data_IF_818701902122
#
_entry.id   IF_818701902122
#
_cell.length_a   1.000
_cell.length_b   1.000
_cell.length_c   1.000
_cell.angle_alpha   90.00
_cell.angle_beta   90.00
_cell.angle_gamma   90.00
#
_symmetry.space_group_name_H-M   'P 1'
#
loop_
_entity.id
_entity.type
_entity.pdbx_description
1 polymer ?
#
# COMPACT_ATOMS: atom_id res chain seq x y z
N UNK A 1 -8.96 14.80 -0.39
CA UNK A 1 -10.31 14.37 -0.13
C UNK A 1 -10.52 13.41 1.47
N UNK A 2 -11.06 14.12 2.34
CA UNK A 2 -11.17 13.08 3.53
C UNK A 2 -11.86 11.42 3.29
N UNK A 3 -12.64 11.41 2.36
CA UNK A 3 -13.62 10.54 2.03
C UNK A 3 -12.24 9.20 1.73
N UNK A 4 -11.38 10.13 0.82
CA UNK A 4 -10.60 9.35 -0.30
C UNK A 4 -9.52 8.20 0.72
N UNK A 5 -9.13 9.43 1.76
CA UNK A 5 -7.94 8.58 2.60
C UNK A 5 -8.64 7.83 3.79
N UNK A 6 -9.62 8.26 4.24
CA UNK A 6 -10.54 7.11 5.13
C UNK A 6 -10.51 5.88 4.50
N UNK A 7 -10.93 5.70 3.00
CA UNK A 7 -11.13 4.77 2.20
C UNK A 7 -10.02 4.02 2.38
N UNK A 8 -8.95 4.55 1.96
CA UNK A 8 -7.56 3.87 1.64
C UNK A 8 -7.13 3.45 2.93
N UNK A 9 -7.33 4.01 4.23
CA UNK A 9 -6.75 3.54 5.22
C UNK A 9 -7.88 2.31 6.23
N UNK A 10 -8.74 2.45 6.01
CA UNK A 10 -10.25 1.27 5.87
C UNK A 10 -9.50 0.44 5.43
N UNK A 11 -9.38 0.19 4.01
CA UNK A 11 -8.76 -1.15 3.32
C UNK A 11 -7.43 -1.24 3.14
N UNK A 12 -6.61 -0.41 4.32
CA UNK A 12 -5.13 -0.94 4.35
C UNK A 12 -5.39 -1.63 5.96
N UNK A 13 -6.15 -1.15 6.68
CA UNK A 13 -6.93 -2.23 8.10
C UNK A 13 -7.21 -3.90 7.48
N UNK A 14 -7.49 -3.73 6.71
CA UNK A 14 -8.48 -5.19 5.92
C UNK A 14 -7.15 -5.68 5.50
N UNK A 15 -5.88 -5.34 4.75
CA UNK A 15 -5.04 -5.99 4.36
C UNK A 15 -4.41 -6.23 5.56
N UNK A 16 -3.86 -5.66 6.66
CA UNK A 16 -2.93 -6.21 7.70
C UNK A 16 -3.86 -7.17 8.83
N UNK A 17 -5.24 -7.19 8.53
CA UNK A 17 -6.16 -8.26 9.35
C UNK A 17 -5.98 -9.76 8.71
N UNK A 18 -5.27 -9.33 7.02
CA UNK A 18 -5.77 -10.86 6.21
C UNK A 18 -4.35 -11.17 6.11
N UNK A 19 -2.92 -10.42 6.39
CA UNK A 19 -1.43 -10.66 6.76
C UNK A 19 -1.53 -10.96 8.33
N UNK A 20 -2.42 -11.10 9.15
CA UNK A 20 -1.92 -11.34 10.79
C UNK A 20 -1.34 -10.01 10.99
N UNK A 21 -1.37 -9.14 10.85
CA UNK A 21 -0.18 -8.04 11.41
C UNK A 21 -1.56 -7.52 12.38
N UNK A 22 -0.67 -6.42 13.58
CA UNK A 22 -0.77 -6.58 15.11
C UNK A 22 -1.10 -4.56 14.39
N UNK A 23 -0.86 -4.16 12.69
CA UNK A 23 -1.12 -3.04 12.62
C UNK A 23 -0.79 -2.59 11.22
N UNK A 24 -1.25 -1.79 10.84
CA UNK A 24 -1.75 -1.37 9.21
C UNK A 24 -0.23 -0.75 8.71
N UNK A 25 0.45 -1.92 7.53
CA UNK A 25 2.00 -1.25 7.36
C UNK A 25 1.77 0.04 6.30
N UNK A 26 0.27 0.09 5.59
CA UNK A 26 -0.25 1.32 5.13
C UNK A 26 -0.94 2.16 5.51
N UNK A 27 -0.64 3.45 5.79
CA UNK A 27 -1.72 4.49 5.82
C UNK A 27 -1.79 5.68 5.41
N UNK A 28 -2.56 6.97 4.90
CA UNK A 28 -2.56 7.86 4.06
C UNK A 28 -1.33 8.94 4.98
N UNK A 29 -1.30 8.78 6.42
CA UNK A 29 -0.14 9.51 7.15
C UNK A 29 1.11 9.09 6.36
N UNK A 30 1.71 7.82 6.50
CA UNK A 30 2.40 7.12 5.83
C UNK A 30 2.93 7.27 4.22
N UNK A 31 1.81 7.25 3.82
CA UNK A 31 2.40 7.66 2.25
C UNK A 31 2.72 8.86 2.36
N UNK A 32 2.02 9.82 2.25
CA UNK A 32 2.09 11.24 2.55
C UNK A 32 3.72 11.65 3.02
N UNK A 33 4.12 10.71 4.33
CA UNK A 33 5.39 10.99 4.71
C UNK A 33 6.45 10.33 3.96
N UNK A 34 5.91 9.72 2.69
CA UNK A 34 6.86 8.86 1.86
C UNK A 34 7.12 9.10 0.45
N UNK A 35 8.06 8.68 0.02
CA UNK A 35 8.24 8.17 -2.01
C UNK A 35 7.12 7.02 -2.43
N UNK A 36 6.82 6.76 -1.68
CA UNK A 36 5.51 5.50 -2.19
C UNK A 36 4.65 5.67 -2.96
N UNK A 37 4.70 4.81 -4.42
CA UNK A 37 3.53 4.89 -5.26
C UNK A 37 2.32 4.57 -4.53
N UNK A 38 1.02 4.85 -4.69
CA UNK A 38 -0.23 3.35 -4.56
C UNK A 38 -0.93 3.36 -5.74
N UNK A 39 -1.06 2.29 -6.21
CA UNK A 39 -1.90 2.01 -7.37
C UNK A 39 -3.60 1.34 -6.81
N UNK A 40 -4.18 1.97 -6.96
CA UNK A 40 -5.73 1.51 -6.55
C UNK A 40 -6.59 0.86 -7.72
N UNK A 41 -6.86 -0.31 -7.34
CA UNK A 41 -8.01 -1.01 -8.26
C UNK A 41 -8.92 -0.58 -7.60
N UNK A 42 -10.00 0.08 -8.77
CA UNK A 42 -11.42 0.42 -8.20
C UNK A 42 -12.44 0.52 -9.50
N UNK A 43 -13.60 0.44 -8.96
CA UNK A 43 -14.70 0.26 -9.98
C UNK A 43 -15.71 1.20 -9.64
N UNK A 44 -16.89 1.97 -10.56
CA UNK A 44 -18.08 2.68 -10.39
C UNK A 44 -19.10 1.55 -10.65
N UNK A 45 -19.71 1.52 -9.30
CA UNK A 45 -21.38 0.80 -8.62
C UNK A 45 -22.15 1.74 -9.72
N UNK A 46 -23.05 1.18 -10.79
CA UNK A 46 -24.03 2.32 -11.48
C UNK A 46 -25.02 2.18 -10.30
N UNK A 47 -25.62 1.37 -10.19
CA UNK A 47 -26.56 1.24 -9.37
C UNK A 47 -26.59 1.64 -8.14
N UNK A 48 -25.66 1.56 -7.36
CA UNK A 48 -25.28 2.42 -5.96
C UNK A 48 -24.98 3.72 -5.93
N UNK A 49 -24.55 4.44 -7.51
CA UNK A 49 -24.43 5.56 -7.53
C UNK A 49 -22.46 6.04 -6.82
N UNK A 50 -22.10 4.91 -6.30
CA UNK A 50 -20.87 4.69 -5.60
C UNK A 50 -19.63 4.24 -6.53
N UNK A 51 -18.27 4.89 -6.27
CA UNK A 51 -17.01 4.35 -6.10
C UNK A 51 -16.54 3.39 -5.46
N UNK A 52 -16.17 2.40 -5.84
CA UNK A 52 -16.12 1.19 -4.65
C UNK A 52 -13.91 1.23 -5.12
N UNK A 53 -13.58 0.86 -3.83
CA UNK A 53 -12.31 0.56 -3.81
C UNK A 53 -11.97 -1.11 -3.85
N UNK A 54 -11.28 -1.86 -4.81
CA UNK A 54 -11.25 -2.88 -5.05
C UNK A 54 -10.13 -4.22 -4.13
N UNK A 55 -9.00 -2.99 -4.26
CA UNK A 55 -7.79 -3.74 -3.74
C UNK A 55 -6.89 -2.20 -3.86
N UNK A 56 -5.86 -2.70 -3.52
CA UNK A 56 -4.38 -1.87 -3.74
C UNK A 56 -2.62 -2.26 -3.93
N UNK A 57 -1.92 -1.67 -4.53
CA UNK A 57 -0.87 -2.33 -4.75
C UNK A 57 0.27 -0.97 -4.16
N UNK A 58 1.12 -0.96 -3.26
CA UNK A 58 1.90 -0.09 -2.53
C UNK A 58 3.38 -0.61 -3.26
N UNK A 59 3.88 0.70 -3.37
CA UNK A 59 5.15 0.46 -4.40
C UNK A 59 6.24 1.35 -3.52
N UNK A 60 7.89 1.24 -3.64
CA UNK A 60 8.54 2.67 -3.61
C UNK A 60 10.00 2.00 -3.64
N UNK A 61 10.75 2.58 -3.87
CA UNK A 61 12.23 2.18 -3.76
C UNK A 61 12.81 1.80 -2.44
N UNK A 62 13.64 1.10 -1.93
CA UNK A 62 14.55 1.09 -0.97
C UNK A 62 15.70 0.64 -1.09
N UNK A 63 16.89 1.69 -0.06
CA UNK A 63 18.30 0.70 -0.12
C UNK A 63 17.91 -0.52 0.52
N UNK A 64 18.64 -1.40 0.08
CA UNK A 64 18.82 -2.77 1.15
C UNK A 64 19.93 -3.22 1.16
N UNK A 65 20.44 -3.56 2.13
CA UNK A 65 21.61 -4.48 1.82
C UNK A 65 21.40 -5.94 1.60
N UNK A 66 21.37 -6.54 0.43
CA UNK A 66 21.09 -7.82 0.20
C UNK A 66 22.64 -8.46 0.34
N UNK A 67 22.06 -10.18 -0.01
CA UNK A 67 23.22 -11.05 0.05
C UNK A 67 22.70 -11.67 -1.56
N UNK A 68 23.71 -11.76 -2.44
CA UNK A 68 23.46 -12.41 -3.80
C UNK A 68 23.67 -14.09 -3.53
N UNK A 69 23.28 -15.08 -4.30
CA UNK A 69 23.09 -16.35 -4.33
C UNK A 69 24.63 -16.92 -3.64
N UNK A 70 26.11 -16.11 -3.56
CA UNK A 70 27.34 -16.40 -3.38
C UNK A 70 27.63 -15.66 -1.90
N UNK A 71 26.62 -15.25 -1.04
CA UNK A 71 26.53 -14.40 0.14
C UNK A 71 27.55 -13.40 0.19
N UNK A 72 27.66 -12.58 -1.15
CA UNK A 72 28.22 -11.02 -1.64
C UNK A 72 27.37 -9.97 -1.20
N UNK A 73 27.56 -9.23 -0.55
CA UNK A 73 26.84 -7.98 -0.14
C UNK A 73 27.11 -7.13 -1.55
N UNK A 74 25.21 -6.62 -1.82
CA UNK A 74 24.97 -5.80 -2.74
C UNK A 74 24.42 -4.84 -2.10
N UNK A 75 24.77 -3.25 -2.42
CA UNK A 75 23.84 -2.19 -2.61
C UNK A 75 23.47 -1.66 -3.85
N UNK A 76 22.37 -1.86 -4.02
CA UNK A 76 21.43 -1.59 -5.02
C UNK A 76 21.22 0.27 -5.61
N UNK A 77 21.23 0.22 -6.99
CA UNK A 77 20.64 2.04 -6.67
C UNK A 77 19.55 2.30 -6.80
#
# INVERSE_FOLDING_TARGET
>A
SPTVYKAIDDLAKLSAQCMQLRSPLTTCEKLVASDHTLYLSWEYDVDKNVSRILGFAKVGRKRLFLYDSEMQTYEGE
#
